data_IF_554686365561
#
_entry.id   IF_554686365561
#
_cell.length_a   1.000
_cell.length_b   1.000
_cell.length_c   1.000
_cell.angle_alpha   90.00
_cell.angle_beta   90.00
_cell.angle_gamma   90.00
#
_symmetry.space_group_name_H-M   'P 1'
#
loop_
_entity.id
_entity.type
_entity.pdbx_description
1 polymer ?
#
# COMPACT_ATOMS: atom_id res chain seq x y z
N UNK A 1 7.76 11.76 -17.15
CA UNK A 1 9.21 12.30 -16.92
C UNK A 1 8.71 12.90 -15.61
N UNK A 2 8.12 13.78 -15.46
CA UNK A 2 7.75 14.62 -14.17
C UNK A 2 7.15 14.40 -12.73
N UNK A 3 6.86 12.74 -12.98
CA UNK A 3 6.67 11.92 -12.43
C UNK A 3 7.44 11.15 -11.15
N UNK A 4 8.43 10.68 -12.23
CA UNK A 4 9.89 10.34 -11.75
C UNK A 4 10.79 11.52 -11.06
N UNK A 5 10.63 12.27 -11.49
CA UNK A 5 11.31 13.18 -10.89
C UNK A 5 11.40 13.87 -9.74
N UNK A 6 9.46 14.07 -9.54
CA UNK A 6 9.10 14.14 -7.98
C UNK A 6 9.13 13.10 -7.31
N UNK A 7 9.00 11.88 -7.70
CA UNK A 7 9.09 10.95 -6.42
C UNK A 7 10.72 10.61 -6.26
N UNK A 8 11.93 10.98 -7.16
CA UNK A 8 13.13 10.74 -6.52
C UNK A 8 13.38 12.38 -5.48
N UNK A 9 12.66 13.73 -5.78
CA UNK A 9 13.15 15.03 -5.29
C UNK A 9 12.63 14.43 -3.67
N UNK A 10 11.39 13.68 -3.41
CA UNK A 10 10.77 13.48 -2.20
C UNK A 10 11.19 12.08 -1.28
N UNK A 11 11.94 11.32 -2.24
CA UNK A 11 13.24 10.12 -1.60
C UNK A 11 14.04 11.16 -0.99
N UNK A 12 14.28 12.14 -1.55
CA UNK A 12 15.42 13.31 -1.04
C UNK A 12 15.53 13.25 -0.34
N UNK A 13 14.01 14.20 -0.12
CA UNK A 13 13.81 14.93 1.39
C UNK A 13 13.62 14.30 2.21
N UNK A 14 13.30 12.80 2.16
CA UNK A 14 12.74 11.60 2.88
C UNK A 14 13.95 11.44 3.60
N UNK A 15 15.05 11.23 2.88
CA UNK A 15 15.95 10.58 3.35
C UNK A 15 17.09 11.54 3.96
N UNK A 16 17.03 12.87 3.74
CA UNK A 16 17.48 13.81 4.42
C UNK A 16 17.22 14.02 6.16
N UNK A 17 15.74 13.63 6.32
CA UNK A 17 15.45 14.18 7.74
C UNK A 17 15.85 13.09 9.01
N UNK A 18 15.67 11.62 8.75
CA UNK A 18 16.24 10.89 9.80
C UNK A 18 16.87 9.16 9.05
N UNK A 19 17.49 9.47 8.40
CA UNK A 19 18.01 8.02 7.27
C UNK A 19 18.28 6.64 8.24
N UNK A 20 18.75 7.11 9.49
CA UNK A 20 18.59 5.71 10.02
C UNK A 20 17.12 5.15 10.05
N UNK A 21 16.06 5.88 10.70
CA UNK A 21 14.94 5.20 10.95
C UNK A 21 14.28 4.85 10.25
N UNK A 22 14.91 5.29 9.07
CA UNK A 22 13.86 5.02 7.19
C UNK A 22 14.67 3.36 6.96
N UNK A 23 15.89 3.50 7.29
CA UNK A 23 17.02 2.61 6.74
C UNK A 23 16.26 1.05 8.05
N UNK A 24 16.03 1.44 9.26
CA UNK A 24 15.40 0.50 9.84
C UNK A 24 13.92 -0.23 9.89
N UNK A 25 13.07 1.17 8.98
CA UNK A 25 12.07 -0.19 8.61
C UNK A 25 11.97 -0.34 7.25
N UNK A 26 13.21 -0.41 6.49
CA UNK A 26 13.52 -1.02 5.12
C UNK A 26 13.96 -2.57 6.06
N UNK A 27 14.52 -2.42 6.88
CA UNK A 27 15.30 -3.80 7.37
C UNK A 27 14.40 -4.30 7.63
N UNK A 28 13.18 -3.95 8.87
CA UNK A 28 12.44 -4.08 9.28
C UNK A 28 11.19 -4.98 7.95
N UNK A 29 11.42 -4.13 7.10
CA UNK A 29 10.33 -4.97 6.38
C UNK A 29 10.76 -5.75 5.61
N UNK A 30 11.69 -6.15 5.29
CA UNK A 30 12.98 -6.93 4.62
C UNK A 30 12.77 -8.46 5.58
N UNK A 31 12.65 -8.76 7.15
CA UNK A 31 12.47 -9.52 8.16
C UNK A 31 11.41 -9.63 8.28
N UNK A 32 10.40 -8.96 8.12
CA UNK A 32 8.69 -9.47 7.89
C UNK A 32 8.60 -10.08 6.31
N UNK A 33 8.79 -9.44 5.45
CA UNK A 33 9.05 -10.37 4.02
C UNK A 33 9.74 -11.72 4.27
N UNK A 34 10.31 -11.81 4.83
CA UNK A 34 11.01 -13.48 4.99
C UNK A 34 10.56 -14.42 5.94
N UNK A 35 10.65 -13.71 7.13
CA UNK A 35 9.27 -14.66 7.90
C UNK A 35 7.71 -14.81 7.91
N UNK A 36 7.61 -14.23 7.06
CA UNK A 36 5.89 -14.04 6.37
C UNK A 36 5.73 -15.65 5.17
N UNK A 37 6.64 -15.62 4.61
CA UNK A 37 7.13 -16.45 3.52
C UNK A 37 7.64 -17.69 4.33
N UNK A 38 8.54 -17.71 5.11
CA UNK A 38 9.15 -18.72 5.83
C UNK A 38 7.61 -19.49 6.78
N UNK A 39 6.88 -19.30 7.37
CA UNK A 39 5.68 -19.12 7.94
C UNK A 39 4.71 -19.97 6.76
N UNK A 40 4.66 -19.04 5.42
CA UNK A 40 3.63 -20.22 4.77
C UNK A 40 4.51 -21.66 4.49
N UNK A 41 5.47 -21.51 4.11
CA UNK A 41 6.10 -23.01 3.50
C UNK A 41 6.22 -24.23 4.58
N UNK A 42 6.11 -23.51 6.41
CA UNK A 42 6.27 -24.65 7.38
C UNK A 42 5.11 -25.06 7.04
N UNK A 43 3.64 -24.95 6.47
CA UNK A 43 2.50 -25.81 6.29
C UNK A 43 2.73 -26.76 5.31
N UNK A 44 3.99 -26.84 4.47
CA UNK A 44 4.45 -28.17 3.78
C UNK A 44 4.48 -29.24 4.80
N UNK A 45 5.12 -29.44 5.64
CA UNK A 45 5.46 -30.42 6.57
C UNK A 45 4.58 -30.71 7.47
N UNK A 46 3.39 -29.59 7.57
CA UNK A 46 2.31 -29.82 8.47
C UNK A 46 1.26 -30.29 8.14
N UNK A 47 1.08 -29.99 6.34
CA UNK A 47 -0.06 -30.74 5.65
C UNK A 47 0.92 -32.32 5.63
N UNK A 48 2.03 -32.59 4.97
CA UNK A 48 2.62 -33.91 5.38
C UNK A 48 2.24 -34.94 6.35
N UNK A 49 2.35 -34.35 7.62
CA UNK A 49 2.20 -35.40 8.73
C UNK A 49 0.68 -35.43 9.16
N UNK A 50 -0.31 -34.39 8.48
CA UNK A 50 -1.75 -34.74 8.44
C UNK A 50 -2.56 -35.84 7.63
N UNK A 51 -1.52 -35.89 6.30
CA UNK A 51 -1.89 -37.01 5.17
C UNK A 51 -1.18 -38.30 5.86
N UNK A 52 -1.50 -38.75 6.99
CA UNK A 52 -0.92 -39.73 7.20
C UNK A 52 -0.55 -40.90 6.12
N UNK A 53 1.07 -40.93 5.71
CA UNK A 53 1.15 -42.24 4.99
C UNK A 53 1.50 -41.77 3.46
N UNK A 54 1.56 -40.99 2.72
CA UNK A 54 1.83 -40.93 1.19
C UNK A 54 3.94 -41.07 1.37
N UNK A 55 4.10 -42.02 0.92
CA UNK A 55 5.07 -43.03 0.89
C UNK A 55 6.03 -42.51 0.04
N UNK A 56 5.66 -41.00 -0.09
CA UNK A 56 6.71 -40.35 -1.02
C UNK A 56 7.70 -39.54 -0.23
N UNK A 57 8.74 -39.69 -0.85
CA UNK A 57 10.30 -38.74 -0.38
C UNK A 57 9.98 -37.06 -0.18
N UNK A 58 10.33 -36.63 0.81
CA UNK A 58 10.03 -35.43 0.58
C UNK A 58 10.72 -34.65 -0.08
N UNK A 59 10.12 -34.17 -1.25
CA UNK A 59 10.58 -32.88 -2.30
C UNK A 59 10.54 -31.31 -2.15
N UNK A 60 11.22 -30.86 -2.66
CA UNK A 60 11.95 -29.48 -2.71
C UNK A 60 11.53 -28.51 -1.27
N UNK A 61 11.06 -27.98 -0.64
CA UNK A 61 11.04 -27.00 0.31
C UNK A 61 10.83 -28.29 1.69
N UNK A 62 10.43 -29.20 1.64
CA UNK A 62 10.46 -30.06 2.68
C UNK A 62 11.18 -30.43 3.11
N UNK A 63 12.53 -30.59 2.32
CA UNK A 63 13.90 -31.61 2.50
C UNK A 63 14.58 -30.05 3.30
N UNK A 64 14.36 -29.03 3.17
CA UNK A 64 14.96 -27.94 3.63
C UNK A 64 14.79 -28.01 5.13
N UNK A 65 13.49 -28.21 5.34
CA UNK A 65 12.85 -28.66 6.91
C UNK A 65 13.12 -29.10 7.37
N UNK A 66 13.82 -30.77 7.20
CA UNK A 66 14.12 -31.80 7.67
C UNK A 66 15.22 -31.96 7.79
N UNK A 67 16.41 -31.30 6.80
CA UNK A 67 17.71 -30.54 7.13
C UNK A 67 17.44 -29.44 8.35
N UNK A 68 17.13 -29.12 8.41
CA UNK A 68 16.97 -28.48 9.59
C UNK A 68 16.85 -28.97 10.82
N UNK A 69 16.06 -29.71 10.62
CA UNK A 69 15.57 -30.15 12.22
C UNK A 69 16.29 -31.68 12.46
N UNK A 70 17.09 -32.21 11.27
CA UNK A 70 18.18 -32.83 11.55
C UNK A 70 19.31 -32.51 12.42
N UNK A 71 19.74 -31.57 11.88
CA UNK A 71 20.92 -30.53 12.08
C UNK A 71 20.87 -29.89 13.91
N UNK A 72 19.40 -29.35 14.21
CA UNK A 72 18.63 -29.24 15.29
C UNK A 72 18.43 -29.95 16.22
N UNK A 73 18.43 -31.32 15.88
CA UNK A 73 17.53 -32.83 16.99
C UNK A 73 16.34 -32.64 17.12
N UNK A 74 15.62 -31.71 16.56
CA UNK A 74 14.81 -31.29 16.95
C UNK A 74 13.44 -32.53 16.06
N UNK A 75 12.91 -33.02 17.19
CA UNK A 75 11.64 -34.54 16.45
C UNK A 75 10.60 -33.75 15.43
N UNK A 76 10.59 -33.85 14.36
CA UNK A 76 9.25 -33.20 13.50
C UNK A 76 8.12 -33.91 13.92
N UNK A 77 7.72 -33.60 15.44
CA UNK A 77 6.51 -33.81 15.81
C UNK A 77 5.17 -32.51 15.10
N UNK A 78 3.83 -33.02 15.26
CA UNK A 78 2.74 -32.25 15.35
C UNK A 78 3.08 -31.14 15.93
N UNK A 79 3.36 -31.23 17.22
CA UNK A 79 3.48 -30.14 18.69
C UNK A 79 4.48 -29.16 18.10
N UNK A 80 5.72 -29.62 17.42
CA UNK A 80 6.69 -29.10 17.73
C UNK A 80 6.69 -28.16 16.62
N UNK A 81 5.67 -28.95 14.82
CA UNK A 81 5.68 -27.68 13.68
C UNK A 81 4.40 -26.37 14.39
N UNK A 82 3.40 -26.85 15.43
CA UNK A 82 2.87 -26.07 15.48
C UNK A 82 3.38 -24.73 16.36
N UNK A 83 3.99 -25.70 17.49
CA UNK A 83 4.64 -24.62 18.27
C UNK A 83 5.94 -23.57 17.43
N UNK A 84 6.62 -23.96 16.57
CA UNK A 84 7.51 -23.34 15.25
C UNK A 84 6.60 -22.46 14.68
N UNK A 85 5.19 -22.64 14.08
CA UNK A 85 4.48 -21.74 13.55
C UNK A 85 3.60 -20.71 14.50
N UNK A 86 3.33 -20.80 15.35
CA UNK A 86 2.95 -20.13 16.37
C UNK A 86 3.46 -19.10 16.43
N UNK A 87 4.96 -19.39 17.40
CA UNK A 87 6.46 -18.43 17.26
C UNK A 87 6.46 -17.58 16.08
N UNK A 88 6.47 -18.24 14.81
CA UNK A 88 6.99 -17.40 13.91
C UNK A 88 5.90 -16.51 13.40
N UNK A 89 4.45 -16.88 13.66
CA UNK A 89 3.06 -16.10 13.28
C UNK A 89 3.26 -14.57 14.43
N UNK A 90 3.67 -15.40 15.84
CA UNK A 90 3.55 -14.17 17.03
C UNK A 90 5.32 -12.95 16.58
N UNK A 91 6.30 -13.35 15.79
CA UNK A 91 7.05 -12.93 15.66
C UNK A 91 6.59 -12.24 14.36
N UNK A 92 5.92 -12.03 13.14
CA UNK A 92 5.47 -11.41 12.33
C UNK A 92 4.69 -10.11 13.10
N UNK A 93 3.77 -10.84 14.12
CA UNK A 93 2.77 -9.60 14.66
C UNK A 93 3.26 -8.60 15.01
N UNK A 94 4.48 -8.82 15.94
CA UNK A 94 5.98 -8.14 17.04
C UNK A 94 6.25 -7.49 15.95
N UNK A 95 6.47 -7.58 14.61
CA UNK A 95 7.35 -7.24 13.91
C UNK A 95 6.80 -6.13 12.69
N UNK A 96 5.44 -6.46 12.80
CA UNK A 96 4.49 -5.44 12.00
C UNK A 96 3.79 -4.50 12.94
N UNK A 97 4.08 -4.41 14.53
CA UNK A 97 4.04 -3.68 15.58
C UNK A 97 4.84 -2.41 15.97
N UNK A 98 6.20 -2.97 15.82
CA UNK A 98 7.21 -2.08 15.65
C UNK A 98 7.21 -1.36 14.54
N UNK A 99 7.32 -1.79 13.28
CA UNK A 99 7.64 -1.21 12.35
C UNK A 99 6.07 -0.41 12.28
N UNK A 100 5.43 -0.36 12.62
CA UNK A 100 4.11 0.65 12.44
C UNK A 100 4.30 1.49 13.71
N UNK A 101 4.63 1.43 14.76
CA UNK A 101 4.73 2.35 15.34
C UNK A 101 6.28 3.62 15.16
N UNK A 102 6.82 2.37 14.18
CA UNK A 102 8.47 3.08 13.81
C UNK A 102 7.85 3.81 12.63
N UNK A 103 6.94 4.05 11.96
CA UNK A 103 6.37 4.73 11.02
C UNK A 103 5.68 5.68 11.29
N UNK A 104 4.63 5.84 12.13
CA UNK A 104 3.92 6.45 12.89
C UNK A 104 5.00 7.55 13.51
N UNK A 105 5.61 7.54 14.34
CA UNK A 105 6.72 8.11 15.10
C UNK A 105 8.03 9.09 13.90
N UNK A 106 8.04 8.42 12.87
CA UNK A 106 8.37 9.19 11.33
C UNK A 106 7.99 9.87 10.84
N UNK A 107 6.68 10.10 11.09
CA UNK A 107 6.00 10.41 10.27
C UNK A 107 5.94 12.05 10.97
N UNK A 108 5.42 11.54 12.13
CA UNK A 108 5.18 12.87 13.44
C UNK A 108 6.10 13.73 13.48
N UNK A 109 7.32 12.85 12.97
CA UNK A 109 8.31 13.60 13.16
C UNK A 109 8.63 14.24 12.22
N UNK A 110 8.24 14.07 10.84
CA UNK A 110 8.60 14.64 9.73
C UNK A 110 7.58 15.89 9.34
N UNK A 111 6.13 15.67 9.83
CA UNK A 111 5.39 16.70 10.03
C UNK A 111 5.60 18.22 10.72
N UNK A 112 6.29 17.53 12.22
CA UNK A 112 6.80 18.78 13.27
C UNK A 112 7.91 19.68 11.90
N UNK A 113 8.73 18.51 11.85
CA UNK A 113 9.71 19.78 11.42
C UNK A 113 9.63 20.42 9.88
N UNK A 114 9.07 20.04 9.03
CA UNK A 114 8.19 20.85 8.04
C UNK A 114 7.49 21.65 8.31
N UNK A 115 6.34 21.77 9.09
CA UNK A 115 5.80 22.66 9.55
C UNK A 115 6.55 23.97 10.35
N UNK A 116 7.20 23.30 11.42
CA UNK A 116 8.14 23.97 11.57
C UNK A 116 8.72 25.58 10.78
N UNK A 117 9.32 24.42 9.80
CA UNK A 117 10.57 25.36 8.77
C UNK A 117 10.06 26.17 8.11
N UNK A 118 8.39 25.69 7.37
CA UNK A 118 7.76 26.41 7.01
C UNK A 118 7.31 27.40 7.75
N UNK A 119 6.73 27.21 8.76
CA UNK A 119 6.37 28.59 9.51
C UNK A 119 7.11 29.68 9.52
N UNK A 120 8.51 28.97 9.75
CA UNK A 120 9.70 29.88 9.69
C UNK A 120 10.09 30.92 8.85
N UNK A 121 9.94 30.50 7.31
CA UNK A 121 9.94 31.29 6.46
C UNK A 121 8.58 32.29 6.07
N UNK A 122 7.69 31.48 6.38
CA UNK A 122 6.57 32.95 6.18
C UNK A 122 6.76 33.73 7.36
N UNK A 123 7.25 33.90 8.72
CA UNK A 123 7.54 34.69 9.64
C UNK A 123 8.64 35.23 9.10
N UNK A 124 9.18 35.01 8.06
CA UNK A 124 10.83 35.74 7.48
C UNK A 124 10.78 36.10 6.55
N UNK A 125 9.37 36.64 5.67
CA UNK A 125 9.28 36.54 4.41
C UNK A 125 9.12 37.79 4.42
N UNK A 126 9.44 38.77 3.30
CA UNK A 126 9.22 39.97 2.99
C UNK A 126 7.69 40.40 2.70
N UNK A 127 7.55 41.35 3.13
CA UNK A 127 5.99 42.06 2.86
C UNK A 127 5.29 41.55 1.51
N UNK A 128 5.77 42.21 0.48
CA UNK A 128 5.54 41.76 -0.55
C UNK A 128 5.25 40.51 -1.23
N UNK A 129 6.11 39.21 -0.65
CA UNK A 129 5.44 37.99 -0.52
C UNK A 129 4.33 37.32 0.37
N UNK A 130 4.06 38.25 1.38
CA UNK A 130 3.07 37.88 1.95
C UNK A 130 1.86 38.46 1.40
N UNK A 131 1.79 39.59 0.86
CA UNK A 131 0.84 40.10 0.75
C UNK A 131 0.34 39.59 -0.91
N UNK A 132 1.39 38.76 -1.47
CA UNK A 132 0.99 38.47 -3.06
C UNK A 132 0.31 36.76 -2.98
N UNK A 133 0.01 35.88 -1.56
CA UNK A 133 -1.07 35.32 -1.19
C UNK A 133 -2.18 35.37 0.15
N UNK A 134 -3.54 35.12 -0.33
CA UNK A 134 -4.17 35.45 1.08
C UNK A 134 -3.53 35.06 2.22
N UNK A 135 -4.21 35.47 3.34
CA UNK A 135 -4.09 34.59 4.52
C UNK A 135 -4.81 33.23 4.42
N UNK A 136 -6.09 33.08 4.10
CA UNK A 136 -6.40 31.91 4.01
C UNK A 136 -5.14 30.84 3.02
N UNK A 137 -4.51 31.22 2.39
CA UNK A 137 -3.35 30.00 1.47
C UNK A 137 -3.30 30.33 2.12
N UNK A 138 -2.01 30.57 3.30
CA UNK A 138 -0.79 30.00 3.90
C UNK A 138 -1.52 29.65 5.20
N UNK A 139 -2.85 29.82 5.82
CA UNK A 139 -3.26 28.85 6.85
C UNK A 139 -3.41 27.26 5.74
N UNK A 140 -3.70 27.16 4.68
CA UNK A 140 -4.25 25.87 4.06
C UNK A 140 -2.88 25.10 3.95
N UNK A 141 -1.73 26.03 3.70
CA UNK A 141 -0.31 25.07 3.32
C UNK A 141 -0.20 24.41 4.87
N UNK A 142 0.21 24.85 5.64
CA UNK A 142 0.26 24.49 7.03
C UNK A 142 -0.60 23.61 8.03
N UNK A 143 -2.07 23.67 7.08
CA UNK A 143 -2.91 22.80 7.57
C UNK A 143 -3.60 22.25 7.34
N UNK A 144 -3.21 21.98 5.94
CA UNK A 144 -3.91 20.55 4.97
C UNK A 144 -2.68 20.26 4.13
N UNK A 145 -1.80 21.08 3.35
CA UNK A 145 -1.06 20.89 2.11
C UNK A 145 -0.25 19.90 3.04
N UNK A 146 0.72 20.55 4.04
CA UNK A 146 1.74 19.33 4.74
C UNK A 146 1.29 18.39 5.20
N UNK A 147 0.08 18.05 6.01
CA UNK A 147 -0.31 16.98 6.38
C UNK A 147 -0.47 15.91 4.90
N UNK A 148 -0.99 16.23 3.36
CA UNK A 148 -1.41 15.82 2.61
C UNK A 148 0.06 15.21 2.23
N UNK A 149 1.28 15.96 1.95
CA UNK A 149 2.84 15.85 1.55
C UNK A 149 2.48 14.07 2.70
N UNK A 150 2.51 13.92 3.96
CA UNK A 150 2.34 13.07 4.54
C UNK A 150 1.77 11.83 3.82
N UNK A 151 0.25 11.86 3.45
CA UNK A 151 -0.37 10.76 2.74
C UNK A 151 0.44 10.09 1.55
N UNK A 152 1.05 11.06 0.91
CA UNK A 152 2.22 10.57 0.16
C UNK A 152 3.40 10.00 0.20
N UNK A 153 3.72 10.26 1.33
CA UNK A 153 5.27 9.82 2.01
C UNK A 153 4.20 8.07 2.78
N UNK A 154 3.55 7.59 3.19
CA UNK A 154 2.81 6.90 3.70
C UNK A 154 2.82 6.01 2.32
N UNK A 155 2.00 6.67 1.73
CA UNK A 155 1.98 5.81 0.33
C UNK A 155 3.10 5.23 -0.13
N UNK A 156 3.97 6.27 -0.47
CA UNK A 156 5.77 5.73 -0.83
C UNK A 156 6.14 4.47 -0.13
N UNK A 157 6.62 4.68 1.49
CA UNK A 157 6.28 3.35 2.29
C UNK A 157 5.73 2.40 2.22
N UNK A 158 4.52 2.51 2.13
CA UNK A 158 3.66 0.85 2.16
C UNK A 158 3.96 0.38 0.34
N UNK A 159 4.21 1.65 -0.41
CA UNK A 159 4.55 0.96 -1.96
C UNK A 159 5.69 -0.33 -1.72
N UNK A 160 6.89 0.80 -1.16
CA UNK A 160 7.88 -0.35 -0.68
C UNK A 160 7.73 -1.32 -0.38
N UNK A 161 7.13 -1.62 0.79
CA UNK A 161 7.08 -2.70 1.50
C UNK A 161 6.35 -3.56 1.06
N UNK A 162 5.12 -3.54 0.24
CA UNK A 162 4.35 -4.35 -0.87
C UNK A 162 5.10 -4.90 -1.63
N UNK A 163 6.37 -3.95 -2.65
CA UNK A 163 7.18 -4.60 -3.25
C UNK A 163 8.16 -5.50 -2.86
N UNK A 164 8.64 -5.44 -1.38
CA UNK A 164 9.76 -6.29 -0.48
C UNK A 164 8.71 -7.59 -0.44
N UNK A 165 7.44 -7.12 0.22
CA UNK A 165 6.41 -8.45 0.58
C UNK A 165 6.17 -9.72 -0.66
N UNK A 166 5.45 -8.85 -1.97
CA UNK A 166 5.56 -9.18 -3.18
C UNK A 166 6.53 -10.22 -3.88
N UNK A 167 7.85 -9.81 -3.56
CA UNK A 167 9.07 -10.29 -4.11
C UNK A 167 9.27 -11.55 -3.33
N UNK A 168 9.30 -11.32 -2.05
CA UNK A 168 9.68 -12.71 -1.31
C UNK A 168 8.79 -13.71 -1.17
N UNK A 169 7.09 -13.46 -1.44
CA UNK A 169 5.93 -14.19 -1.90
C UNK A 169 6.36 -14.82 -3.44
N UNK A 170 6.75 -14.59 -4.03
CA UNK A 170 7.46 -14.82 -5.73
C UNK A 170 8.29 -15.75 -5.81
N UNK A 171 9.19 -15.34 -4.76
CA UNK A 171 10.83 -16.16 -4.41
C UNK A 171 10.19 -17.68 -3.83
N UNK A 172 9.38 -17.61 -2.78
CA UNK A 172 8.87 -18.73 -2.12
C UNK A 172 7.60 -19.63 -2.90
N UNK A 173 7.27 -18.75 -3.96
CA UNK A 173 6.02 -19.39 -4.86
C UNK A 173 7.10 -20.39 -6.06
N UNK A 174 8.54 -19.63 -6.27
CA UNK A 174 9.15 -20.19 -7.34
C UNK A 174 9.85 -21.08 -7.13
N UNK A 175 10.22 -21.65 -5.78
CA UNK A 175 10.67 -22.55 -5.16
C UNK A 175 9.71 -23.67 -5.07
N UNK A 176 8.67 -23.81 -5.28
CA UNK A 176 7.64 -24.66 -5.11
C UNK A 176 7.06 -25.10 -6.60
N UNK A 177 6.84 -23.85 -7.48
CA UNK A 177 6.74 -24.57 -8.87
C UNK A 177 7.10 -23.37 -9.50
N UNK A 178 8.11 -23.53 -10.47
CA UNK A 178 8.44 -21.80 -11.08
C UNK A 178 7.16 -22.42 -12.39
N UNK A 179 6.54 -23.08 -13.11
CA UNK A 179 6.18 -23.16 -14.33
C UNK A 179 4.22 -22.01 -13.52
N UNK A 180 3.94 -22.93 -12.72
CA UNK A 180 2.74 -21.88 -12.21
C UNK A 180 3.05 -20.26 -11.78
N UNK A 181 4.28 -20.37 -10.81
CA UNK A 181 4.64 -18.72 -10.81
C UNK A 181 4.79 -17.77 -11.83
N UNK A 182 5.45 -18.67 -12.98
CA UNK A 182 5.36 -17.74 -14.02
C UNK A 182 4.17 -17.48 -14.72
N UNK A 183 3.28 -17.92 -14.82
CA UNK A 183 1.87 -17.83 -14.78
C UNK A 183 1.06 -16.94 -14.33
N UNK A 184 0.86 -17.28 -13.04
CA UNK A 184 0.79 -15.85 -12.23
C UNK A 184 1.59 -14.81 -12.88
N UNK A 185 2.51 -14.32 -12.80
CA UNK A 185 3.25 -13.01 -12.97
C UNK A 185 3.10 -12.67 -14.09
N UNK A 186 2.57 -13.54 -15.19
CA UNK A 186 2.52 -13.14 -16.75
C UNK A 186 0.67 -12.65 -16.60
N UNK A 187 -0.09 -13.16 -16.09
CA UNK A 187 -1.42 -12.74 -15.93
C UNK A 187 -1.31 -11.26 -14.87
N UNK A 188 -0.51 -11.41 -13.86
CA UNK A 188 -0.17 -10.15 -13.54
C UNK A 188 -0.03 -9.02 -14.10
N UNK A 189 1.60 -9.42 -14.80
CA UNK A 189 1.44 -8.17 -15.99
C UNK A 189 0.70 -7.78 -17.03
N UNK A 190 -0.40 -8.61 -17.41
CA UNK A 190 -1.23 -8.25 -18.40
C UNK A 190 -2.31 -7.36 -18.40
N UNK A 191 -2.85 -7.89 -16.48
CA UNK A 191 -3.74 -7.42 -15.90
C UNK A 191 -2.97 -5.71 -15.43
N UNK A 192 -1.98 -5.54 -15.09
CA UNK A 192 -1.39 -4.17 -14.83
C UNK A 192 -1.53 -3.51 -15.41
N UNK A 193 -1.06 -4.17 -17.21
CA UNK A 193 -0.74 -3.33 -18.39
C UNK A 193 -2.54 -2.69 -18.80
N UNK A 194 -3.28 -3.87 -18.74
CA UNK A 194 -4.96 -2.99 -18.72
C UNK A 194 -5.49 -2.14 -18.05
N UNK A 195 -5.25 -2.32 -16.85
CA UNK A 195 -5.88 -1.73 -15.63
C UNK A 195 -5.36 -0.04 -15.56
N UNK A 196 -3.43 0.39 -16.12
CA UNK A 196 -2.63 1.55 -16.51
C UNK A 196 -3.62 2.64 -16.60
N UNK A 197 -4.64 2.28 -17.56
CA UNK A 197 -5.77 3.30 -18.22
C UNK A 197 -6.73 4.13 -17.27
N UNK A 198 -6.21 3.32 -15.93
CA UNK A 198 -7.14 3.85 -14.90
C UNK A 198 -6.16 4.90 -13.70
N UNK A 199 -4.95 4.33 -13.88
CA UNK A 199 -4.18 5.37 -12.99
C UNK A 199 -4.53 6.76 -13.96
N UNK A 200 -3.78 7.12 -14.83
CA UNK A 200 -3.59 8.08 -15.80
C UNK A 200 -5.62 8.92 -15.52
N UNK A 201 -6.26 8.62 -15.69
CA UNK A 201 -8.02 8.74 -15.49
C UNK A 201 -7.47 9.42 -13.87
N UNK A 202 -7.56 8.40 -12.87
CA UNK A 202 -6.92 8.81 -11.74
C UNK A 202 -6.22 10.30 -11.40
N UNK A 203 -4.90 10.64 -12.52
CA UNK A 203 -4.82 11.57 -12.10
C UNK A 203 -4.93 12.96 -12.61
N UNK A 204 -6.31 12.71 -13.61
CA UNK A 204 -7.05 14.21 -14.69
C UNK A 204 -8.09 14.26 -13.89
N UNK A 205 -8.81 13.56 -12.97
CA UNK A 205 -10.03 13.40 -12.37
C UNK A 205 -9.58 14.54 -11.09
N UNK A 206 -8.38 14.04 -9.99
CA UNK A 206 -7.58 14.27 -9.24
C UNK A 206 -7.19 15.95 -9.08
N UNK A 207 -6.75 15.95 -10.00
CA UNK A 207 -6.25 17.87 -10.14
C UNK A 207 -7.81 18.74 -10.60
N UNK A 208 -8.54 17.86 -10.76
CA UNK A 208 -10.60 18.83 -10.67
C UNK A 208 -10.89 18.40 -9.59
N UNK A 209 -10.35 17.43 -9.13
CA UNK A 209 -11.06 17.80 -7.41
C UNK A 209 -10.28 18.38 -6.63
N UNK A 210 -8.26 18.76 -6.60
CA UNK A 210 -8.30 19.76 -6.21
C UNK A 210 -8.68 21.30 -6.70
N UNK A 211 -8.71 21.50 -7.49
CA UNK A 211 -9.15 23.02 -8.53
C UNK A 211 -10.64 23.28 -7.84
N UNK A 212 -12.10 22.33 -7.70
CA UNK A 212 -12.82 22.34 -7.19
C UNK A 212 -12.95 22.39 -5.53
N UNK A 213 -12.34 21.98 -5.05
CA UNK A 213 -11.91 22.27 -3.36
C UNK A 213 -11.17 23.62 -3.44
N UNK A 214 -10.74 24.01 -4.14
CA UNK A 214 -9.95 25.39 -4.29
C UNK A 214 -11.25 26.32 -4.34
N UNK A 215 -11.49 26.49 -5.55
CA UNK A 215 -12.80 27.21 -5.58
C UNK A 215 -14.20 27.31 -4.44
N UNK A 216 -14.50 26.11 -3.84
CA UNK A 216 -15.40 25.80 -2.93
C UNK A 216 -14.37 27.10 -1.11
N UNK A 217 -13.01 26.77 -1.70
CA UNK A 217 -12.28 27.45 -0.30
C UNK A 217 -12.66 29.10 -0.69
N UNK A 218 -12.43 29.05 -2.28
CA UNK A 218 -12.43 30.91 -2.38
C UNK A 218 -14.06 31.24 -1.92
N UNK A 219 -15.01 30.66 -2.06
CA UNK A 219 -16.23 31.17 -2.41
C UNK A 219 -16.71 31.13 -0.70
N UNK A 220 -16.09 30.63 0.25
CA UNK A 220 -16.42 30.50 1.57
C UNK A 220 -15.49 32.09 2.20
N UNK A 221 -14.42 32.25 1.86
CA UNK A 221 -13.57 33.53 2.25
C UNK A 221 -14.03 34.45 1.48
N UNK A 222 -14.21 34.93 0.29
CA UNK A 222 -14.77 36.14 0.07
C UNK A 222 -16.58 36.22 0.55
N UNK A 223 -17.19 35.27 1.18
CA UNK A 223 -18.12 35.37 1.76
C UNK A 223 -17.82 36.17 3.45
N UNK A 224 -16.67 35.61 3.76
CA UNK A 224 -16.27 35.71 4.95
C UNK A 224 -15.44 37.32 5.03
N UNK A 225 -15.08 37.64 3.87
CA UNK A 225 -14.79 39.11 3.81
C UNK A 225 -15.44 40.06 3.81
N UNK A 226 -16.52 40.06 3.08
CA UNK A 226 -17.58 40.45 2.72
C UNK A 226 -19.37 40.39 3.60
N UNK A 227 -19.52 39.39 4.03
CA UNK A 227 -20.22 39.16 5.41
C UNK A 227 -21.08 40.14 6.06
N UNK A 228 -20.51 41.88 6.59
CA UNK A 228 -21.23 42.63 6.71
C UNK A 228 -22.14 43.09 5.58
N UNK A 229 -21.11 43.03 4.31
CA UNK A 229 -21.88 44.18 3.36
C UNK A 229 -23.09 42.97 2.76
N UNK A 230 -22.76 41.90 2.81
CA UNK A 230 -23.86 40.87 2.29
C UNK A 230 -25.03 40.96 3.32
N UNK A 231 -25.23 40.62 4.84
CA UNK A 231 -25.97 41.25 5.42
C UNK A 231 -26.63 42.40 5.34
N UNK A 232 -26.38 43.55 5.03
CA UNK A 232 -26.95 44.78 5.09
C UNK A 232 -28.00 44.96 3.29
N UNK A 233 -27.11 44.08 2.61
CA UNK A 233 -27.94 43.78 0.99
C UNK A 233 -28.64 42.51 1.06
N UNK A 234 -28.75 41.62 2.36
CA UNK A 234 -29.85 40.76 2.03
C UNK A 234 -29.14 39.59 1.29
N UNK A 235 -27.54 39.34 0.41
CA UNK A 235 -27.25 38.94 -0.49
C UNK A 235 -26.71 38.02 0.28
N UNK A 236 -27.00 36.74 1.03
CA UNK A 236 -26.75 35.79 1.27
C UNK A 236 -27.14 34.85 1.18
N UNK A 237 -28.00 34.66 -0.19
CA UNK A 237 -28.77 33.64 -1.39
C UNK A 237 -27.89 33.38 -2.74
N UNK A 238 -26.99 34.54 -2.78
CA UNK A 238 -26.21 35.01 -3.97
C UNK A 238 -24.68 33.68 -3.40
N UNK A 239 -23.88 33.95 -2.37
CA UNK A 239 -23.00 33.35 -1.31
C UNK A 239 -23.90 31.96 -1.13
N UNK A 240 -24.41 31.41 -1.34
CA UNK A 240 -25.15 30.09 -0.70
C UNK A 240 -25.51 29.34 -2.55
N UNK A 241 -25.53 30.15 -2.93
CA UNK A 241 -25.79 29.39 -4.90
C UNK A 241 -24.45 29.42 -5.34
N UNK A 242 -23.48 30.11 -5.18
CA UNK A 242 -22.01 29.88 -5.45
C UNK A 242 -21.27 28.89 -4.77
N UNK A 243 -21.86 28.90 -3.18
CA UNK A 243 -21.21 27.65 -2.84
C UNK A 243 -21.84 26.11 -2.78
N UNK A 244 -23.31 26.36 -3.36
CA UNK A 244 -24.11 25.04 -3.58
C UNK A 244 -23.00 24.62 -5.20
N UNK A 245 -23.46 25.25 -6.17
CA UNK A 245 -22.98 24.84 -7.08
C UNK A 245 -21.28 24.39 -7.47
N UNK A 246 -20.40 25.03 -6.63
CA UNK A 246 -18.76 24.52 -6.47
C UNK A 246 -18.87 23.12 -5.46
N UNK A 247 -19.53 22.91 -4.45
CA UNK A 247 -20.12 21.82 -3.52
C UNK A 247 -20.53 20.61 -4.40
N UNK A 248 -21.46 21.29 -5.04
CA UNK A 248 -21.67 20.22 -6.12
C UNK A 248 -21.00 19.54 -7.03
N UNK A 249 -20.38 20.39 -7.87
CA UNK A 249 -19.17 20.07 -8.69
C UNK A 249 -17.82 19.48 -8.30
N UNK A 250 -17.79 19.48 -6.70
CA UNK A 250 -16.37 18.99 -5.77
C UNK A 250 -17.15 17.31 -6.03
N UNK A 251 -18.25 16.99 -5.54
CA UNK A 251 -19.14 16.04 -5.01
C UNK A 251 -18.72 14.94 -6.36
N UNK A 252 -19.37 15.35 -7.61
CA UNK A 252 -19.56 14.61 -8.76
C UNK A 252 -17.88 14.19 -8.76
N UNK A 253 -17.37 15.25 -8.73
CA UNK A 253 -15.56 14.95 -9.34
C UNK A 253 -14.62 13.65 -7.71
N UNK A 254 -15.53 13.95 -7.02
CA UNK A 254 -15.20 12.61 -5.72
C UNK A 254 -15.70 11.92 -5.39
N UNK A 255 -16.67 11.38 -6.12
CA UNK A 255 -17.82 10.40 -6.96
C UNK A 255 -17.12 9.27 -8.28
N UNK A 256 -16.74 10.39 -8.74
CA UNK A 256 -15.80 9.56 -9.89
C UNK A 256 -14.60 9.36 -9.48
N UNK A 257 -14.15 9.63 -8.83
CA UNK A 257 -12.57 9.38 -8.29
C UNK A 257 -12.89 8.08 -7.55
N UNK A 258 -14.19 8.41 -6.93
CA UNK A 258 -14.01 7.12 -5.91
C UNK A 258 -14.35 5.70 -6.84
N UNK A 259 -15.39 5.74 -7.80
CA UNK A 259 -15.88 4.96 -8.95
C UNK A 259 -14.39 4.21 -9.59
N UNK A 260 -13.78 5.57 -10.33
CA UNK A 260 -12.35 5.13 -10.40
C UNK A 260 -11.45 4.09 -10.11
N UNK A 261 -11.36 4.56 -8.46
CA UNK A 261 -10.54 3.80 -8.02
C UNK A 261 -11.36 2.22 -7.33
N UNK A 262 -12.40 2.22 -7.34
CA UNK A 262 -12.98 0.76 -7.10
C UNK A 262 -12.89 -0.25 -8.02
N UNK A 263 -13.27 0.51 -9.00
CA UNK A 263 -13.71 -0.51 -10.32
C UNK A 263 -12.70 -1.36 -10.82
N UNK A 264 -11.28 -0.97 -10.71
CA UNK A 264 -9.75 -1.49 -10.60
C UNK A 264 -9.89 -2.72 -9.66
N UNK A 265 -10.05 -2.22 -8.68
CA UNK A 265 -10.24 -3.11 -7.41
C UNK A 265 -11.36 -4.33 -7.53
N UNK A 266 -12.27 -4.24 -8.00
CA UNK A 266 -13.08 -5.15 -8.58
C UNK A 266 -12.58 -6.13 -9.12
N UNK A 267 -12.28 -5.43 -10.61
CA UNK A 267 -11.79 -6.46 -12.14
C UNK A 267 -10.47 -7.53 -11.28
N UNK A 268 -9.69 -6.49 -10.35
CA UNK A 268 -8.46 -7.56 -10.14
C UNK A 268 -9.07 -9.05 -8.84
N UNK A 269 -10.02 -8.33 -8.22
CA UNK A 269 -10.14 -9.65 -7.27
C UNK A 269 -11.40 -10.70 -7.94
N UNK A 270 -12.09 -9.79 -8.91
CA UNK A 270 -12.59 -11.36 -9.42
C UNK A 270 -11.40 -12.05 -10.87
N UNK A 271 -11.00 -11.52 -11.43
CA UNK A 271 -9.68 -11.46 -11.91
C UNK A 271 -8.72 -13.11 -10.89
N UNK A 272 -8.40 -12.50 -9.95
CA UNK A 272 -8.00 -13.01 -8.93
C UNK A 272 -8.47 -14.58 -8.62
N UNK A 273 -9.97 -14.48 -8.59
CA UNK A 273 -10.55 -15.71 -8.36
C UNK A 273 -10.76 -16.59 -9.23
N UNK A 274 -11.03 -15.66 -10.95
CA UNK A 274 -10.63 -16.98 -11.86
C UNK A 274 -8.96 -17.64 -11.96
N UNK A 275 -8.58 -16.77 -11.94
CA UNK A 275 -6.76 -17.34 -11.89
C UNK A 275 -6.61 -18.39 -10.96
N UNK A 276 -7.20 -18.22 -9.70
CA UNK A 276 -7.29 -19.34 -8.60
C UNK A 276 -8.07 -20.35 -9.33
N UNK A 277 -8.99 -20.56 -9.52
CA UNK A 277 -9.30 -21.86 -10.35
C UNK A 277 -8.64 -22.46 -11.12
N UNK A 278 -8.63 -21.37 -12.19
CA UNK A 278 -7.52 -21.93 -12.97
C UNK A 278 -6.48 -22.94 -12.69
N UNK A 279 -5.50 -22.48 -11.61
CA UNK A 279 -4.57 -22.57 -11.35
C UNK A 279 -4.59 -24.10 -10.41
N UNK A 280 -6.21 -24.41 -9.87
CA UNK A 280 -6.33 -25.62 -9.18
C UNK A 280 -6.76 -26.30 -10.04
N UNK A 281 -7.56 -26.21 -11.05
CA UNK A 281 -8.13 -27.11 -12.51
C UNK A 281 -6.90 -27.78 -13.42
N UNK A 282 -5.96 -26.58 -13.40
CA UNK A 282 -4.68 -27.35 -14.16
C UNK A 282 -3.80 -27.80 -13.42
N UNK A 283 -3.21 -28.26 -12.28
CA UNK A 283 -2.87 -28.50 -11.52
C UNK A 283 -3.16 -29.65 -10.67
N UNK A 284 -4.85 -29.74 -10.88
CA UNK A 284 -5.67 -31.41 -11.17
C UNK A 284 -5.27 -31.78 -12.16
N UNK A 285 -5.16 -31.51 -13.27
CA UNK A 285 -4.92 -32.03 -14.58
C UNK A 285 -3.97 -32.45 -15.02
N UNK A 286 -2.46 -31.68 -14.45
CA UNK A 286 -1.02 -32.62 -14.85
C UNK A 286 -0.60 -33.18 -13.98
N UNK A 287 -0.97 -33.48 -12.86
CA UNK A 287 -0.68 -34.25 -12.08
C UNK A 287 0.87 -33.89 -11.55
N UNK A 288 1.73 -33.36 -11.38
CA UNK A 288 3.06 -32.74 -11.30
C UNK A 288 3.21 -32.30 -10.35
N UNK A 289 2.27 -31.81 -9.48
CA UNK A 289 2.68 -31.20 -7.91
C UNK A 289 2.10 -32.23 -6.61
N UNK A 290 2.70 -32.48 -6.04
CA UNK A 290 2.19 -32.85 -4.86
C UNK A 290 0.78 -32.30 -4.28
N UNK A 291 0.25 -32.86 -3.52
CA UNK A 291 -1.17 -32.09 -3.20
C UNK A 291 -0.83 -31.39 -1.76
N UNK A 292 -0.08 -31.15 -1.44
CA UNK A 292 0.02 -30.64 0.05
C UNK A 292 0.86 -29.30 -0.88
N UNK A 293 1.85 -29.12 -1.41
CA UNK A 293 2.83 -28.83 -1.92
C UNK A 293 1.34 -27.30 -3.31
N UNK A 294 0.24 -28.04 -3.65
CA UNK A 294 -0.69 -27.11 -4.06
C UNK A 294 -1.21 -26.52 -3.32
N UNK A 295 -1.98 -27.16 -2.12
CA UNK A 295 -2.87 -26.21 -1.28
C UNK A 295 -2.07 -25.05 -0.21
N UNK A 296 -0.17 -25.06 -0.77
CA UNK A 296 0.52 -24.12 -0.03
C UNK A 296 0.74 -22.97 -1.15
N UNK A 297 0.81 -23.76 -2.32
CA UNK A 297 0.87 -22.22 -3.76
C UNK A 297 -0.64 -21.70 -3.89
N UNK A 298 -1.67 -22.07 -3.36
CA UNK A 298 -3.21 -21.77 -3.49
C UNK A 298 -3.10 -20.29 -2.30
N UNK A 299 -2.22 -21.01 -1.06
CA UNK A 299 -2.01 -19.62 0.21
C UNK A 299 -0.99 -18.53 -0.40
N UNK A 300 -0.27 -19.19 -0.58
CA UNK A 300 0.63 -18.02 -1.64
C UNK A 300 0.22 -16.93 -2.17
N UNK A 301 -0.30 -17.82 -3.26
CA UNK A 301 -1.17 -16.73 -4.57
C UNK A 301 -2.34 -16.31 -3.69
N UNK A 302 -3.07 -16.25 -2.91
CA UNK A 302 -4.27 -15.65 -1.91
C UNK A 302 -3.43 -14.70 -1.38
N UNK A 303 -2.03 -14.75 -0.89
CA UNK A 303 -1.40 -13.59 -0.25
C UNK A 303 -0.37 -12.27 -1.10
N UNK A 304 -0.13 -13.17 -2.56
CA UNK A 304 0.83 -12.52 -3.11
C UNK A 304 -0.75 -11.57 -4.08
N UNK A 305 -1.67 -11.87 -4.42
CA UNK A 305 -2.34 -11.34 -5.01
C UNK A 305 -3.35 -9.83 -4.51
N UNK A 306 -3.63 -9.93 -2.85
CA UNK A 306 -4.04 -8.44 -2.31
C UNK A 306 -2.93 -7.82 -2.49
N UNK A 307 -1.26 -8.02 -2.68
CA UNK A 307 -0.37 -6.86 -2.25
C UNK A 307 -0.15 -6.22 -3.99
N UNK A 308 -0.12 -6.91 -4.85
CA UNK A 308 -0.26 -6.10 -6.61
C UNK A 308 -1.33 -5.30 -6.72
N UNK A 309 -2.83 -5.74 -5.83
CA UNK A 309 -4.11 -4.67 -6.03
C UNK A 309 -3.52 -3.58 -4.68
N UNK A 310 -2.98 -3.57 -4.28
CA UNK A 310 -2.58 -2.20 -3.68
C UNK A 310 -1.46 -1.55 -3.84
N UNK A 311 -0.87 -2.09 -4.88
CA UNK A 311 0.30 -1.52 -5.20
C UNK A 311 -0.43 -0.83 -6.43
N UNK A 312 -1.53 -0.64 -7.39
CA UNK A 312 -2.02 -0.15 -8.22
C UNK A 312 -3.41 1.02 -8.08
N UNK A 313 -3.74 0.35 -6.29
CA UNK A 313 -4.84 1.23 -6.00
C UNK A 313 -4.57 2.49 -4.74
N UNK A 314 -3.14 1.84 -4.38
CA UNK A 314 -2.45 3.03 -3.70
C UNK A 314 -1.87 4.00 -4.31
#
# INVERSE_FOLDING_TARGET
MKVWLFIIRTFRLLRQHKPGKLALIFVLSLFQGVNSGFSILLLIPLLQLLNNGSSRPPEGPALFFRELADKTGVNLNLGTILLVYVVLLSLNALLQFWKSILDAGYQQSFIYHLRRRLFRKIILADWPLLNSKSKTNHLQVLTKEVPNLIDYYYFYLRLITTMIMAFSYIVYASLISAGFTLLIIAIGAVLFIFLRKFLFRSFHIGKGVVSSYNRLLKYIDDFWQTVKIAKVHSSEGFYYEKFNEANASLLDLEYKMQYNYNLPQLIYRITGIVVLVLVVYLGFRTSQVPLTSFFVMIILFSRIFPQIVSMNTD
#
